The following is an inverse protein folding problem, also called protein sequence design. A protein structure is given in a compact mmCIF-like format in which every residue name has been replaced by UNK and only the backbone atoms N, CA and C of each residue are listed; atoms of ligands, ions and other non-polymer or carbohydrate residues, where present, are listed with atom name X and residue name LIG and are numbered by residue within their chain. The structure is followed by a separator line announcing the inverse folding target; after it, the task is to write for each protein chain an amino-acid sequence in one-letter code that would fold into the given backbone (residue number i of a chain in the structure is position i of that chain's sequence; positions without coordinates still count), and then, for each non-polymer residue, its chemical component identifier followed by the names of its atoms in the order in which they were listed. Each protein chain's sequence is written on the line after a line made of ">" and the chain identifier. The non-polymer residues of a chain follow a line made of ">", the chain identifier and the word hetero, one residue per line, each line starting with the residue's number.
data_IF_760047738743
#
_entry.id   IF_760047738743
#
_cell.length_a   1.000
_cell.length_b   1.000
_cell.length_c   1.000
_cell.angle_alpha   90.00
_cell.angle_beta   90.00
_cell.angle_gamma   90.00
#
_symmetry.space_group_name_H-M   'P 1'
#
loop_
_entity.id
_entity.type
_entity.pdbx_description
1 polymer ?
#
# COMPACT_ATOMS: atom_id res chain seq x y z
N UNK A 1 -3.24 -30.88 13.64
CA UNK A 1 -4.35 -29.93 14.39
C UNK A 1 -4.55 -29.03 13.34
N UNK A 2 -6.06 -28.79 13.05
CA UNK A 2 -6.79 -27.72 11.94
C UNK A 2 -6.71 -26.61 12.59
N UNK A 3 -6.56 -25.51 11.79
CA UNK A 3 -6.89 -24.14 12.13
C UNK A 3 -8.05 -23.45 11.80
N UNK A 4 -9.09 -22.63 11.80
CA UNK A 4 -9.81 -22.53 10.54
C UNK A 4 -9.27 -20.99 9.52
N UNK A 5 -8.33 -20.70 9.90
CA UNK A 5 -7.62 -19.59 9.19
C UNK A 5 -6.24 -19.82 9.14
N UNK A 6 -5.51 -19.60 7.93
CA UNK A 6 -4.43 -19.32 8.00
C UNK A 6 -3.09 -18.25 7.39
N UNK A 7 -2.11 -17.84 8.23
CA UNK A 7 -1.50 -16.89 8.06
C UNK A 7 0.02 -17.70 7.09
N UNK A 8 0.13 -16.58 6.30
CA UNK A 8 1.86 -16.70 5.58
C UNK A 8 3.01 -15.93 6.05
N UNK A 9 3.67 -16.45 7.18
CA UNK A 9 4.62 -15.57 7.34
C UNK A 9 6.10 -15.78 6.57
N UNK A 10 7.04 -14.99 6.93
CA UNK A 10 8.61 -15.27 6.32
C UNK A 10 8.50 -15.41 4.60
N UNK A 11 7.45 -14.53 4.11
CA UNK A 11 7.67 -13.37 2.87
C UNK A 11 7.85 -11.73 3.28
N UNK A 12 8.38 -11.15 2.62
CA UNK A 12 8.75 -9.52 2.53
C UNK A 12 9.75 -9.31 3.46
N UNK A 13 10.75 -10.26 3.20
CA UNK A 13 11.65 -9.96 4.15
C UNK A 13 13.19 -10.21 3.59
N UNK A 14 13.16 -9.41 2.09
CA UNK A 14 14.15 -8.79 0.79
C UNK A 14 14.21 -9.76 -0.14
N UNK A 15 13.42 -11.04 -0.42
CA UNK A 15 13.69 -12.07 -1.59
C UNK A 15 13.14 -11.14 -2.49
N UNK A 16 13.34 -11.89 -3.94
CA UNK A 16 13.10 -11.13 -4.97
C UNK A 16 11.49 -11.17 -4.96
N UNK A 17 10.34 -10.45 -5.66
CA UNK A 17 8.96 -10.47 -6.07
C UNK A 17 8.44 -11.71 -6.79
N UNK A 18 9.59 -12.38 -7.54
CA UNK A 18 8.93 -13.70 -8.16
C UNK A 18 9.25 -14.66 -7.28
N UNK A 19 10.39 -14.89 -6.22
CA UNK A 19 9.79 -15.77 -5.12
C UNK A 19 9.00 -15.96 -4.31
N UNK A 20 8.85 -14.43 -3.83
CA UNK A 20 7.37 -14.60 -3.06
C UNK A 20 6.18 -15.17 -4.05
N UNK A 21 6.07 -15.16 -5.46
CA UNK A 21 4.83 -15.11 -6.26
C UNK A 21 5.17 -16.31 -6.35
N UNK A 22 5.91 -17.58 -6.46
CA UNK A 22 6.17 -18.65 -6.49
C UNK A 22 6.14 -19.78 -5.31
N UNK A 23 6.30 -18.87 -4.29
CA UNK A 23 5.91 -19.48 -2.89
C UNK A 23 4.04 -19.47 -2.79
N UNK A 24 3.83 -18.03 -3.08
CA UNK A 24 2.36 -17.92 -3.13
C UNK A 24 1.43 -18.94 -4.16
N UNK A 25 1.89 -19.58 -5.56
CA UNK A 25 1.54 -20.09 -6.15
C UNK A 25 1.69 -21.66 -5.25
N UNK A 26 2.54 -22.09 -4.91
CA UNK A 26 2.78 -23.20 -4.40
C UNK A 26 1.81 -23.42 -3.19
N UNK A 27 1.90 -22.56 -2.16
CA UNK A 27 1.16 -22.58 -1.02
C UNK A 27 -0.15 -22.14 -0.68
N UNK A 28 -0.74 -21.42 -1.23
CA UNK A 28 -2.31 -21.05 -1.22
C UNK A 28 -3.03 -22.79 -1.51
N UNK A 29 -2.95 -23.21 -2.79
CA UNK A 29 -3.83 -24.20 -3.65
C UNK A 29 -3.49 -25.66 -2.44
N UNK A 30 -2.72 -25.46 -0.97
CA UNK A 30 -2.63 -26.13 -0.69
C UNK A 30 -3.49 -26.05 0.96
N UNK A 31 -3.92 -24.79 1.48
CA UNK A 31 -4.41 -24.44 1.89
C UNK A 31 -5.86 -24.47 2.01
N UNK A 32 -6.73 -25.08 2.69
CA UNK A 32 -8.28 -25.42 2.38
C UNK A 32 -9.40 -24.42 2.33
N UNK A 33 -10.10 -24.49 0.83
CA UNK A 33 -10.65 -23.56 0.01
C UNK A 33 -11.78 -22.62 1.21
N UNK A 34 -11.67 -23.18 2.15
CA UNK A 34 -13.14 -22.21 3.22
C UNK A 34 -12.09 -21.62 4.41
N UNK A 35 -11.18 -21.58 4.04
CA UNK A 35 -10.03 -20.83 4.93
C UNK A 35 -9.60 -19.65 4.95
N UNK A 36 -9.58 -18.29 5.55
CA UNK A 36 -9.20 -17.03 5.08
C UNK A 36 -7.59 -17.19 5.06
N UNK A 37 -7.12 -16.69 3.93
CA UNK A 37 -5.26 -16.69 4.13
C UNK A 37 -4.70 -15.47 4.05
N UNK A 38 -4.49 -14.94 5.14
CA UNK A 38 -3.78 -14.16 5.30
C UNK A 38 -2.21 -13.49 5.36
N UNK A 39 -1.15 -12.56 4.12
CA UNK A 39 -0.47 -12.16 4.42
C UNK A 39 0.32 -11.37 4.51
N UNK A 40 1.10 -11.70 5.83
CA UNK A 40 1.85 -10.59 6.42
C UNK A 40 2.57 -9.92 5.72
N UNK A 41 2.54 -8.43 6.12
CA UNK A 41 3.89 -7.47 5.69
C UNK A 41 3.66 -6.55 3.78
N UNK A 42 2.68 -6.75 3.46
CA UNK A 42 2.73 -6.70 1.97
C UNK A 42 1.88 -5.48 1.75
N UNK A 43 2.00 -4.12 1.87
CA UNK A 43 1.38 -3.37 1.09
C UNK A 43 1.47 -2.31 0.16
N UNK A 44 2.45 -3.04 -1.15
CA UNK A 44 2.61 -2.32 -2.04
C UNK A 44 1.04 -3.00 -3.52
N UNK A 45 0.61 -1.57 -3.70
CA UNK A 45 -0.62 -1.99 -4.36
C UNK A 45 -0.93 -3.30 -5.55
N UNK A 46 0.63 -3.38 -6.58
CA UNK A 46 1.13 -4.37 -7.43
C UNK A 46 0.90 -5.31 -6.80
N UNK A 47 2.18 -5.58 -5.14
CA UNK A 47 2.32 -7.14 -4.56
C UNK A 47 0.63 -7.53 -3.57
N UNK A 48 -0.43 -6.59 -3.76
CA UNK A 48 -1.23 -6.88 -2.96
C UNK A 48 -2.47 -7.08 -4.34
N UNK A 49 -2.54 -6.66 -5.78
CA UNK A 49 -2.91 -7.46 -6.61
C UNK A 49 -2.76 -8.73 -7.00
N UNK A 50 -0.84 -8.76 -7.20
CA UNK A 50 -0.57 -10.30 -7.39
C UNK A 50 -1.17 -11.52 -6.48
N UNK A 51 -1.06 -11.14 -5.18
CA UNK A 51 -1.34 -11.94 -4.01
C UNK A 51 -2.84 -12.45 -4.29
N UNK A 52 -3.81 -11.23 -4.10
CA UNK A 52 -4.69 -12.31 -4.19
C UNK A 52 -5.39 -12.53 -5.45
N UNK A 53 -4.87 -12.66 -6.65
CA UNK A 53 -4.82 -13.30 -7.60
C UNK A 53 -4.69 -14.88 -7.62
N UNK A 54 -3.59 -14.96 -6.29
CA UNK A 54 -2.82 -16.22 -5.99
C UNK A 54 -3.64 -16.78 -4.68
N UNK A 55 -5.36 -16.21 -4.27
CA UNK A 55 -6.00 -16.72 -3.13
C UNK A 55 -5.34 -15.91 -2.00
N UNK A 56 -4.95 -14.60 -1.57
CA UNK A 56 -4.89 -14.17 -0.41
C UNK A 56 -5.91 -13.19 -0.40
N UNK A 57 -6.47 -13.01 0.93
CA UNK A 57 -7.74 -12.66 1.43
C UNK A 57 -7.74 -11.62 2.13
N UNK A 58 -6.61 -11.19 3.13
CA UNK A 58 -6.07 -10.24 4.65
C UNK A 58 -4.45 -9.96 4.00
N UNK A 59 -4.20 -8.61 4.70
CA UNK A 59 -3.10 -7.88 4.10
C UNK A 59 -3.10 -7.12 5.54
N UNK A 60 -1.44 -7.16 6.25
CA UNK A 60 -0.96 -5.65 6.64
C UNK A 60 0.28 -5.18 6.18
N UNK A 61 0.22 -3.53 6.65
CA UNK A 61 1.67 -3.26 6.10
C UNK A 61 1.66 -1.77 6.22
N UNK A 62 2.98 -0.94 6.84
CA UNK A 62 2.86 0.13 7.50
C UNK A 62 3.55 1.00 6.62
N UNK A 63 3.49 0.62 5.02
CA UNK A 63 4.09 1.42 3.78
C UNK A 63 2.83 2.57 3.71
N UNK A 64 1.83 2.30 3.75
CA UNK A 64 1.01 3.75 3.34
C UNK A 64 1.46 4.46 5.09
N UNK A 65 1.47 4.36 5.78
CA UNK A 65 1.62 5.14 6.85
C UNK A 65 3.00 5.48 6.96
N UNK A 66 4.02 5.03 6.57
CA UNK A 66 5.72 5.25 6.71
C UNK A 66 5.86 6.13 5.60
N UNK A 67 5.29 5.81 4.12
CA UNK A 67 5.77 6.22 3.21
C UNK A 67 4.70 8.18 3.59
N UNK A 68 3.63 8.33 4.03
CA UNK A 68 2.92 9.39 4.12
C UNK A 68 3.74 10.45 4.79
N UNK A 69 4.26 9.66 6.25
CA UNK A 69 5.37 10.90 6.89
C UNK A 69 6.35 11.27 6.73
N UNK A 70 6.93 10.54 4.93
CA UNK A 70 8.08 10.90 4.30
C UNK A 70 7.98 11.77 3.11
N UNK A 71 6.37 12.35 2.54
CA UNK A 71 5.97 13.19 1.75
C UNK A 71 5.35 12.11 0.28
N UNK A 72 5.24 10.63 0.80
CA UNK A 72 5.46 10.01 -0.30
C UNK A 72 3.90 9.50 -0.33
N UNK A 73 3.57 9.53 -1.45
CA UNK A 73 2.12 9.73 -1.16
C UNK A 73 1.45 8.61 -2.80
N UNK A 74 0.28 7.57 -3.02
CA UNK A 74 -0.16 7.09 -3.16
C UNK A 74 -1.42 7.42 -4.25
N UNK A 75 -1.62 7.69 -5.71
CA UNK A 75 -2.37 8.11 -6.27
C UNK A 75 -2.45 6.71 -7.18
N UNK A 76 -4.28 6.71 -7.79
CA UNK A 76 -4.42 6.40 -9.12
C UNK A 76 -3.40 5.88 -10.13
N UNK A 77 -2.38 7.30 -10.46
CA UNK A 77 -1.38 6.66 -11.33
C UNK A 77 -0.30 6.68 -10.74
N UNK A 78 -0.01 5.93 -9.11
CA UNK A 78 1.33 5.07 -9.05
C UNK A 78 1.57 6.58 -8.03
N UNK A 79 3.09 6.24 -7.58
CA UNK A 79 3.54 6.96 -6.79
C UNK A 79 3.90 8.50 -6.88
N UNK A 80 3.72 9.47 -6.07
CA UNK A 80 4.20 10.79 -6.00
C UNK A 80 5.55 10.92 -4.67
N UNK A 81 6.15 12.14 -5.15
CA UNK A 81 6.67 12.57 -3.91
C UNK A 81 6.54 13.93 -3.45
N UNK A 82 5.60 14.50 -2.69
CA UNK A 82 4.99 16.15 -2.93
C UNK A 82 5.65 16.68 -2.53
N UNK A 83 6.96 16.50 -1.72
CA UNK A 83 7.73 17.46 -1.58
C UNK A 83 8.35 18.42 -2.57
N UNK A 84 8.38 17.63 -3.83
CA UNK A 84 8.57 17.99 -4.87
C UNK A 84 8.52 19.98 -5.23
N UNK A 85 9.03 20.53 -6.29
CA UNK A 85 9.05 21.64 -6.09
C UNK A 85 7.50 22.18 -7.45
N UNK A 86 7.55 21.03 -8.43
CA UNK A 86 6.36 21.25 -9.22
C UNK A 86 5.16 20.97 -8.57
N UNK A 87 4.69 20.83 -7.45
CA UNK A 87 3.61 20.72 -6.94
C UNK A 87 3.22 21.95 -6.54
N UNK A 88 4.00 23.04 -5.40
CA UNK A 88 3.86 23.96 -4.67
C UNK A 88 2.87 25.09 -5.49
N UNK A 89 2.08 24.88 -6.52
CA UNK A 89 1.56 26.57 -7.18
C UNK A 89 0.14 25.22 -7.56
N UNK A 90 0.04 23.90 -7.67
CA UNK A 90 -0.82 23.07 -8.15
C UNK A 90 -1.97 22.70 -7.09
N UNK A 91 -3.18 23.71 -7.82
CA UNK A 91 -4.53 23.81 -7.19
C UNK A 91 -5.42 22.81 -7.53
N UNK A 92 -5.01 21.80 -7.50
CA UNK A 92 -5.71 20.41 -7.60
C UNK A 92 -5.80 19.35 -6.48
N UNK A 93 -6.56 18.67 -6.27
CA UNK A 93 -6.03 17.14 -5.16
C UNK A 93 -5.51 16.54 -5.30
N UNK A 94 -5.19 15.55 -4.80
CA UNK A 94 -3.51 15.04 -4.87
C UNK A 94 -3.96 13.37 -5.81
N UNK A 95 -5.49 13.44 -5.97
CA UNK A 95 -5.99 12.45 -6.79
C UNK A 95 -7.34 12.61 -6.86
N UNK A 96 -7.90 12.59 -8.25
CA UNK A 96 -9.36 12.72 -8.77
C UNK A 96 -10.28 11.80 -9.08
N UNK A 97 -9.54 10.82 -8.21
CA UNK A 97 -10.05 9.21 -8.31
C UNK A 97 -10.55 9.00 -6.96
N UNK A 98 -9.81 9.94 -6.09
CA UNK A 98 -9.97 9.56 -4.85
C UNK A 98 -11.33 10.82 -3.81
N UNK A 99 -11.96 10.03 -3.06
CA UNK A 99 -12.76 10.35 -2.24
C UNK A 99 -12.56 10.74 -1.09
N UNK A 100 -11.33 10.16 -0.56
CA UNK A 100 -10.94 10.56 1.05
C UNK A 100 -11.20 12.24 1.05
N UNK A 101 -11.41 12.12 3.09
CA UNK A 101 -10.84 13.77 3.46
C UNK A 101 -9.87 14.69 2.90
N UNK A 102 -8.77 14.27 2.60
CA UNK A 102 -7.59 14.87 1.75
C UNK A 102 -7.48 15.63 0.88
N UNK A 103 -8.53 14.46 -0.31
CA UNK A 103 -8.39 14.66 -1.76
C UNK A 103 -9.57 16.01 -1.82
N UNK A 104 -10.70 15.63 -1.06
CA UNK A 104 -12.09 16.72 -1.31
C UNK A 104 -11.56 18.14 -0.66
N UNK A 105 -10.60 18.22 0.57
CA UNK A 105 -10.62 19.26 1.10
C UNK A 105 -9.23 20.35 1.04
N UNK A 106 -8.22 19.44 0.12
CA UNK A 106 -7.00 20.27 0.32
C UNK A 106 -6.12 19.99 -1.11
N UNK A 107 -5.68 20.93 -1.44
CA UNK A 107 -4.89 20.95 -2.94
C UNK A 107 -3.28 20.65 -2.69
N UNK A 108 -2.85 19.83 -3.72
CA UNK A 108 -1.25 19.38 -4.07
C UNK A 108 -0.24 20.31 -3.75
N UNK A 109 -0.95 21.81 -3.82
CA UNK A 109 -0.20 23.06 -2.89
C UNK A 109 0.11 23.20 -1.79
N UNK A 110 -1.53 22.66 -1.11
CA UNK A 110 -1.06 22.78 0.57
C UNK A 110 -0.43 21.95 0.84
N UNK A 111 -0.69 20.54 0.96
CA UNK A 111 -0.15 19.35 1.04
C UNK A 111 1.42 19.33 0.97
N UNK A 112 2.31 19.76 -0.50
CA UNK A 112 3.30 20.26 -0.53
C UNK A 112 4.14 21.48 0.65
N UNK A 113 3.15 22.64 1.12
CA UNK A 113 3.38 23.18 1.54
C UNK A 113 4.01 22.64 2.93
N UNK A 114 2.49 22.46 3.58
CA UNK A 114 3.03 21.43 4.80
C UNK A 114 3.95 20.51 5.57
N UNK A 115 4.31 19.95 4.35
CA UNK A 115 5.14 18.31 4.22
C UNK A 115 6.46 18.97 4.35
N UNK A 116 6.65 20.34 3.53
CA UNK A 116 8.04 20.91 3.44
C UNK A 116 8.18 21.70 4.51
N UNK A 117 7.50 22.18 5.40
CA UNK A 117 7.43 23.17 6.89
C UNK A 117 7.36 22.46 7.89
N UNK A 118 7.69 20.69 7.79
CA UNK A 118 7.38 19.75 8.70
C UNK A 118 6.45 19.77 9.60
N UNK A 119 5.14 20.35 9.13
CA UNK A 119 4.02 20.22 10.09
C UNK A 119 3.47 19.15 10.41
N UNK A 120 3.02 18.77 11.72
CA UNK A 120 2.36 17.66 11.81
C UNK A 120 1.16 17.14 11.82
N UNK A 121 0.35 18.51 10.81
CA UNK A 121 -1.16 17.77 10.20
C UNK A 121 -0.50 17.22 8.35
N UNK A 122 0.94 17.47 8.71
CA UNK A 122 1.36 17.11 7.17
C UNK A 122 1.35 15.46 6.64
#
# INVERSE_FOLDING_TARGET
>A
MGFNNYAIGGLAVGEPKHTMYNILNYICPKIPENSIRYLMGIGKPEDIIESVRRGIDIFDCVIPTRHARNGHLFTSNGFINIKNSKYKNIIKPLDKYCDCYTCTNYTLSYLNNINVCNEILG
#
